data_IF_906977410484
#
_entry.id   IF_906977410484
#
_cell.length_a   1.000
_cell.length_b   1.000
_cell.length_c   1.000
_cell.angle_alpha   90.00
_cell.angle_beta   90.00
_cell.angle_gamma   90.00
#
_symmetry.space_group_name_H-M   'P 1'
#
loop_
_entity.id
_entity.type
_entity.pdbx_description
1 polymer ?
#
# COMPACT_ATOMS: atom_id res chain seq x y z
N UNK A 1 7.14 -9.10 13.68
CA UNK A 1 6.50 -8.15 12.33
C UNK A 1 6.75 -7.08 12.62
N UNK A 2 7.89 -6.43 11.66
CA UNK A 2 8.57 -5.15 11.67
C UNK A 2 7.43 -4.21 11.54
N UNK A 3 7.25 -3.26 12.42
CA UNK A 3 6.24 -2.09 12.38
C UNK A 3 5.54 -1.50 11.84
N UNK A 4 4.56 -1.83 11.36
CA UNK A 4 3.08 -1.19 9.94
C UNK A 4 3.28 -1.21 8.69
N UNK A 5 4.66 -2.00 8.95
CA UNK A 5 5.10 -1.87 7.29
C UNK A 5 4.26 -3.34 6.96
N UNK A 6 3.46 -3.67 5.35
CA UNK A 6 3.19 -4.49 4.79
C UNK A 6 4.02 -4.54 3.53
N UNK A 7 4.41 -5.62 2.79
CA UNK A 7 4.69 -5.45 1.90
C UNK A 7 4.13 -7.14 0.80
N UNK A 8 3.49 -6.84 -0.09
CA UNK A 8 2.69 -7.15 -0.96
C UNK A 8 3.56 -7.69 -1.94
N UNK A 9 3.68 -8.73 -3.07
CA UNK A 9 3.91 -9.33 -4.08
C UNK A 9 3.12 -9.52 -5.10
N UNK A 10 2.39 -8.38 -5.95
CA UNK A 10 1.70 -8.88 -6.84
C UNK A 10 1.63 -9.29 -8.58
N UNK A 11 0.77 -9.69 -8.83
CA UNK A 11 0.75 -10.31 -10.23
C UNK A 11 -0.44 -9.72 -10.99
N UNK A 12 -0.28 -9.39 -11.95
CA UNK A 12 -1.59 -9.31 -13.07
C UNK A 12 -1.62 -10.46 -14.23
N UNK A 13 -2.69 -11.45 -14.63
CA UNK A 13 -2.56 -12.02 -15.00
C UNK A 13 -3.86 -11.75 -16.16
N UNK A 14 -3.66 -11.96 -17.69
CA UNK A 14 -5.00 -12.03 -18.87
C UNK A 14 -5.36 -13.57 -18.63
N UNK A 15 -5.96 -14.10 -19.80
CA UNK A 15 -6.27 -15.24 -20.14
C UNK A 15 -5.39 -16.85 -20.15
N UNK A 16 -4.17 -15.71 -20.74
CA UNK A 16 -2.78 -16.88 -21.28
C UNK A 16 -1.85 -16.49 -20.34
N UNK A 17 -1.29 -15.43 -19.74
CA UNK A 17 0.10 -15.24 -19.19
C UNK A 17 -0.04 -14.12 -17.84
N UNK A 18 0.86 -14.29 -17.57
CA UNK A 18 1.59 -12.77 -16.07
C UNK A 18 1.63 -11.63 -17.32
N UNK A 19 1.10 -10.51 -17.38
CA UNK A 19 1.36 -9.32 -18.31
C UNK A 19 1.91 -8.19 -17.23
N UNK A 20 1.80 -8.76 -15.68
CA UNK A 20 3.00 -7.51 -15.06
C UNK A 20 3.09 -8.10 -13.74
N UNK A 21 4.58 -7.82 -13.38
CA UNK A 21 4.53 -8.28 -11.65
C UNK A 21 5.27 -6.50 -11.17
N UNK A 22 4.23 -6.81 -9.85
CA UNK A 22 5.11 -5.70 -8.85
C UNK A 22 5.46 -5.77 -7.29
N UNK A 23 5.49 -4.68 -6.43
CA UNK A 23 5.92 -4.76 -5.09
C UNK A 23 4.95 -3.51 -4.82
N UNK A 24 3.98 -3.83 -3.56
CA UNK A 24 3.25 -2.76 -3.05
C UNK A 24 3.77 -3.21 -2.15
N UNK A 25 4.03 -1.71 -1.12
CA UNK A 25 4.31 -1.39 0.52
C UNK A 25 2.93 -0.55 0.56
N UNK A 26 2.56 -1.15 1.46
CA UNK A 26 1.42 -0.63 2.65
C UNK A 26 1.92 -0.07 4.10
N UNK A 27 1.48 0.94 4.70
CA UNK A 27 1.11 0.93 5.91
C UNK A 27 0.24 1.46 6.30
N UNK A 28 0.25 0.65 7.86
CA UNK A 28 -0.93 0.85 8.75
C UNK A 28 -1.14 1.77 9.57
N UNK A 29 -1.82 3.30 9.25
CA UNK A 29 -2.01 4.11 9.90
C UNK A 29 -3.17 4.84 10.80
N UNK A 30 -3.41 5.53 11.80
CA UNK A 30 -4.21 6.01 12.80
C UNK A 30 -4.95 6.78 11.93
N UNK A 31 -6.39 6.57 11.12
CA UNK A 31 -7.17 7.15 10.34
C UNK A 31 -7.23 8.83 10.89
N UNK A 32 -7.64 9.19 12.19
CA UNK A 32 -7.70 10.30 12.35
C UNK A 32 -6.87 11.25 12.66
N UNK A 33 -5.29 10.58 13.22
CA UNK A 33 -4.44 11.40 13.01
C UNK A 33 -3.74 11.68 11.93
N UNK A 34 -3.92 10.63 10.69
CA UNK A 34 -3.47 11.14 9.55
C UNK A 34 -4.47 12.19 9.12
N UNK A 35 -5.81 12.27 9.18
CA UNK A 35 -6.48 13.06 8.35
C UNK A 35 -6.29 14.72 9.25
N UNK A 36 -6.14 14.43 10.69
CA UNK A 36 -5.84 15.99 11.44
C UNK A 36 -4.40 16.61 10.62
N UNK A 37 -3.33 15.60 10.56
CA UNK A 37 -2.18 16.14 10.01
C UNK A 37 -2.36 16.71 8.53
N UNK A 38 -3.19 16.18 7.63
CA UNK A 38 -3.01 16.50 6.30
C UNK A 38 -4.04 17.88 6.09
N UNK A 39 -5.49 18.33 7.02
CA UNK A 39 -5.67 19.28 6.97
C UNK A 39 -5.08 20.15 7.79
N UNK A 40 -4.02 20.41 8.30
CA UNK A 40 -3.20 20.88 9.07
C UNK A 40 -1.41 21.30 8.26
N UNK A 41 -1.93 20.89 6.67
CA UNK A 41 -0.93 21.52 6.07
C UNK A 41 -1.77 22.04 4.91
N UNK A 42 -3.22 22.15 5.02
CA UNK A 42 -3.64 23.24 3.95
C UNK A 42 -3.39 24.81 3.97
#
# INVERSE_FOLDING_TARGET
>A
IEGKKLTFNVEARDAVDIISKGVHERFIINKEKFISKVNEKK
#
